data_IF_239236706390
#
_entry.id   IF_239236706390
#
_cell.length_a   1.000
_cell.length_b   1.000
_cell.length_c   1.000
_cell.angle_alpha   90.00
_cell.angle_beta   90.00
_cell.angle_gamma   90.00
#
_symmetry.space_group_name_H-M   'P 1'
#
loop_
_entity.id
_entity.type
_entity.pdbx_description
1 polymer ?
#
# COMPACT_ATOMS: atom_id res chain seq x y z
N UNK A 1 11.22 7.30 -27.23
CA UNK A 1 10.02 8.02 -26.70
C UNK A 1 9.20 7.40 -25.77
N UNK A 2 9.74 7.44 -24.66
CA UNK A 2 8.87 6.68 -23.53
C UNK A 2 8.31 7.57 -23.12
N UNK A 3 6.21 7.85 -23.14
CA UNK A 3 5.58 8.83 -22.74
C UNK A 3 6.22 8.09 -21.33
N UNK A 4 6.24 9.38 -20.51
CA UNK A 4 6.07 9.77 -19.22
C UNK A 4 4.54 9.70 -18.80
N UNK A 5 3.99 8.64 -18.64
CA UNK A 5 2.62 8.61 -17.93
C UNK A 5 2.76 9.48 -16.70
N UNK A 6 1.70 10.51 -16.51
CA UNK A 6 1.67 10.77 -15.45
C UNK A 6 0.67 10.27 -14.99
N UNK A 7 0.61 8.89 -14.52
CA UNK A 7 -0.14 7.86 -14.18
C UNK A 7 -1.08 8.31 -13.05
N UNK A 8 -1.83 8.74 -12.89
CA UNK A 8 -3.08 9.63 -12.00
C UNK A 8 -3.00 8.45 -11.12
N UNK A 9 -2.79 9.34 -9.71
CA UNK A 9 -2.89 8.56 -8.26
C UNK A 9 -3.94 7.36 -8.01
N UNK A 10 -5.22 7.51 -8.68
CA UNK A 10 -5.62 6.42 -9.06
C UNK A 10 -5.11 4.87 -9.51
N UNK A 11 -4.21 5.36 -10.52
CA UNK A 11 -3.64 4.05 -10.95
C UNK A 11 -2.72 3.55 -10.44
N UNK A 12 -2.07 4.02 -9.85
CA UNK A 12 -1.49 3.65 -8.62
C UNK A 12 -1.65 3.13 -7.55
N UNK A 13 -2.81 3.55 -7.17
CA UNK A 13 -3.79 2.79 -5.98
C UNK A 13 -4.50 1.24 -6.28
N UNK A 14 -5.04 1.88 -7.70
CA UNK A 14 -5.28 0.27 -8.11
C UNK A 14 -4.07 -0.61 -8.27
N UNK A 15 -3.35 -0.57 -8.81
CA UNK A 15 -2.08 -1.35 -8.77
C UNK A 15 -1.37 -2.02 -7.16
N UNK A 16 -1.59 -0.83 -6.49
CA UNK A 16 -0.93 -1.52 -5.32
C UNK A 16 -2.00 -2.81 -4.75
N UNK A 17 -3.10 -1.96 -4.71
CA UNK A 17 -4.58 -3.35 -4.31
C UNK A 17 -4.07 -4.81 -4.79
N UNK A 18 -4.48 -4.45 -6.69
CA UNK A 18 -4.16 -5.39 -7.69
C UNK A 18 -2.69 -6.22 -7.12
N UNK A 19 -1.44 -5.91 -6.62
CA UNK A 19 -0.38 -6.44 -6.11
C UNK A 19 -0.87 -6.82 -4.60
N UNK A 20 -1.25 -6.41 -3.90
CA UNK A 20 -1.70 -7.17 -2.09
C UNK A 20 -2.75 -8.51 -2.47
N UNK A 21 -3.34 -8.17 -3.48
CA UNK A 21 -4.64 -9.22 -3.80
C UNK A 21 -3.93 -10.86 -4.29
N UNK A 22 -2.72 -10.45 -5.25
CA UNK A 22 -2.35 -11.65 -5.96
C UNK A 22 -0.96 -11.52 -4.96
N UNK A 23 -0.24 -11.18 -4.53
CA UNK A 23 1.04 -11.43 -3.61
C UNK A 23 0.86 -11.89 -1.88
N UNK A 24 -0.49 -11.60 -1.65
CA UNK A 24 -0.77 -11.32 -0.46
C UNK A 24 -0.20 -10.40 0.76
N UNK A 25 1.36 -11.06 1.69
CA UNK A 25 1.84 -9.76 2.53
C UNK A 25 2.83 -9.25 1.67
N UNK A 26 2.84 -8.02 1.47
CA UNK A 26 3.77 -7.34 1.24
C UNK A 26 4.51 -6.08 1.23
N UNK A 27 5.73 -5.68 1.79
CA UNK A 27 6.00 -4.54 2.33
C UNK A 27 6.18 -3.49 1.18
N UNK A 28 6.49 -1.89 1.35
CA UNK A 28 6.30 -1.05 0.63
C UNK A 28 7.88 -0.94 -0.08
N UNK A 29 8.83 -1.51 0.26
CA UNK A 29 9.78 -1.60 -0.52
C UNK A 29 9.61 -2.49 -1.63
N UNK A 30 8.97 -3.58 -1.79
CA UNK A 30 8.71 -4.85 -2.43
C UNK A 30 7.91 -4.18 -3.64
N UNK A 31 6.73 -3.26 -3.44
CA UNK A 31 6.03 -3.12 -4.19
C UNK A 31 6.66 -1.32 -5.02
N UNK A 32 7.73 -0.57 -4.12
CA UNK A 32 8.61 0.34 -4.87
C UNK A 32 9.29 -0.64 -5.86
N UNK A 33 9.84 -1.56 -5.75
CA UNK A 33 10.57 -2.41 -6.51
C UNK A 33 9.94 -2.61 -7.65
N UNK A 34 8.39 -3.30 -7.43
CA UNK A 34 7.56 -3.69 -8.54
C UNK A 34 7.31 -2.77 -9.25
N UNK A 35 7.18 -1.17 -8.27
CA UNK A 35 6.78 0.05 -9.71
C UNK A 35 7.88 0.28 -10.50
N UNK A 36 9.11 0.04 -9.99
CA UNK A 36 10.56 0.66 -10.96
C UNK A 36 10.51 -0.53 -11.92
N UNK A 37 10.31 -1.94 -11.79
CA UNK A 37 10.34 -3.08 -13.25
C UNK A 37 9.17 -3.07 -13.60
N UNK A 38 8.30 -2.05 -13.42
CA UNK A 38 7.13 -2.13 -14.45
C UNK A 38 7.07 -0.74 -15.24
N UNK A 39 8.31 -0.19 -14.91
CA UNK A 39 8.52 1.28 -15.33
C UNK A 39 7.48 2.50 -14.90
N UNK A 40 6.39 2.07 -14.34
CA UNK A 40 5.99 2.97 -13.22
C UNK A 40 6.50 4.17 -12.35
N UNK A 41 6.15 5.30 -12.89
CA UNK A 41 6.67 6.77 -11.98
C UNK A 41 6.01 7.37 -11.62
N UNK A 42 6.52 7.96 -10.06
CA UNK A 42 5.95 8.58 -9.10
C UNK A 42 6.44 9.39 -8.85
N UNK A 43 5.33 11.06 -8.76
CA UNK A 43 6.52 12.23 -8.67
C UNK A 43 6.73 12.21 -7.05
N UNK A 44 7.94 12.42 -6.60
CA UNK A 44 8.40 12.69 -5.20
C UNK A 44 9.32 11.32 -4.95
N UNK A 45 9.36 10.76 -3.74
CA UNK A 45 9.98 9.65 -3.42
C UNK A 45 8.82 8.45 -3.29
N UNK A 46 9.42 7.80 -4.22
CA UNK A 46 8.62 6.40 -4.04
C UNK A 46 7.86 5.93 -3.01
N UNK A 47 9.17 5.71 -1.89
CA UNK A 47 8.27 5.08 -0.34
C UNK A 47 7.25 6.03 -0.01
N UNK A 48 6.97 7.03 -0.30
CA UNK A 48 6.39 8.14 0.88
C UNK A 48 5.25 7.81 0.05
N UNK A 49 5.49 8.07 -1.36
CA UNK A 49 4.02 7.91 -2.32
C UNK A 49 3.50 6.46 -2.04
N UNK A 50 3.78 5.67 -2.61
CA UNK A 50 3.13 4.50 -2.03
C UNK A 50 2.07 4.21 -0.50
N UNK A 51 3.72 4.73 0.57
CA UNK A 51 3.03 4.41 1.56
C UNK A 51 1.56 5.73 2.34
N UNK A 52 1.69 6.39 1.47
CA UNK A 52 0.56 7.64 1.09
C UNK A 52 -1.05 7.17 1.14
N UNK A 53 -0.51 6.46 -0.25
CA UNK A 53 -1.70 5.66 -1.21
C UNK A 53 -2.49 4.25 -0.66
N UNK A 54 -1.14 3.69 0.46
CA UNK A 54 -1.85 2.59 0.93
C UNK A 54 -2.31 3.07 2.33
N UNK A 55 -2.20 3.95 3.47
CA UNK A 55 -2.82 4.71 4.09
C UNK A 55 -4.17 4.86 3.44
N UNK A 56 -4.15 5.57 2.16
CA UNK A 56 -5.47 5.87 1.59
C UNK A 56 -6.71 4.56 1.39
N UNK A 57 -5.59 3.39 1.22
CA UNK A 57 -6.73 2.45 0.83
C UNK A 57 -7.37 1.45 2.13
N UNK A 58 -6.38 1.56 3.35
CA UNK A 58 -6.57 1.41 4.39
C UNK A 58 -7.64 2.29 4.91
N UNK A 59 -7.55 3.21 4.94
CA UNK A 59 -9.07 4.25 5.16
C UNK A 59 -9.94 3.80 4.65
N UNK A 60 -10.28 3.43 3.23
CA UNK A 60 -11.35 2.92 2.66
C UNK A 60 -11.83 1.21 2.45
N UNK A 61 -11.00 0.84 3.55
CA UNK A 61 -11.33 -0.39 3.38
C UNK A 61 -11.16 -1.32 3.03
N UNK A 62 -9.77 -1.09 1.60
CA UNK A 62 -9.46 -2.10 0.53
C UNK A 62 -8.52 -2.67 0.86
N UNK A 63 -7.89 -2.80 1.83
CA UNK A 63 -6.34 -3.37 2.30
C UNK A 63 -6.56 -3.42 3.70
N UNK A 64 -6.12 -4.45 4.83
CA UNK A 64 -5.09 -4.34 5.96
C UNK A 64 -4.01 -4.39 5.87
N UNK A 65 -3.55 -3.19 7.22
CA UNK A 65 -2.16 -3.68 7.52
C UNK A 65 -1.87 -4.60 8.38
N UNK A 66 -0.93 -5.12 8.65
CA UNK A 66 -0.69 -5.90 9.51
C UNK A 66 0.06 -5.08 10.47
N UNK A 67 0.55 -4.30 10.43
CA UNK A 67 1.05 -3.61 11.57
C UNK A 67 -0.05 -2.75 12.79
N UNK A 68 -1.14 -2.39 12.07
CA UNK A 68 -2.03 -1.79 12.50
C UNK A 68 -3.35 -3.05 12.93
N UNK A 69 -3.74 -4.03 12.38
CA UNK A 69 -4.14 -5.31 12.97
C UNK A 69 -3.66 -5.69 14.33
N UNK A 70 -2.17 -5.65 14.44
CA UNK A 70 -1.51 -6.46 15.99
C UNK A 70 -1.80 -5.28 16.77
N UNK A 71 -2.15 -4.06 16.79
CA UNK A 71 -1.83 -3.28 17.67
C UNK A 71 -3.72 -3.16 17.84
N UNK A 72 -4.48 -3.33 16.88
CA UNK A 72 -5.75 -3.43 17.59
C UNK A 72 -6.32 -4.75 17.99
N UNK A 73 -5.96 -5.74 17.68
CA UNK A 73 -5.70 -7.25 18.45
C UNK A 73 -5.49 -7.06 19.65
N UNK A 74 -4.18 -5.96 19.58
CA UNK A 74 -3.69 -5.88 21.47
C UNK A 74 -4.73 -5.11 22.12
N UNK A 75 -5.32 -4.05 21.56
CA UNK A 75 -6.36 -3.03 22.23
C UNK A 75 -7.48 -3.88 22.44
N UNK A 76 -7.72 -5.14 21.45
CA UNK A 76 -8.87 -5.94 22.20
C UNK A 76 -8.94 -6.46 23.14
N UNK A 77 -7.49 -7.26 23.34
CA UNK A 77 -7.03 -8.31 24.15
C UNK A 77 -7.20 -7.33 25.60
N UNK A 78 -6.76 -6.22 25.42
CA UNK A 78 -6.58 -4.86 26.62
C UNK A 78 -7.88 -4.73 27.24
N UNK A 79 -9.02 -5.53 26.81
CA UNK A 79 -10.86 -4.96 27.03
C UNK A 79 -11.34 -6.21 27.56
N UNK A 80 -10.65 -7.54 27.81
CA UNK A 80 -11.31 -8.60 28.45
C UNK A 80 -10.98 -8.65 29.41
N UNK A 81 -12.02 -8.58 30.71
CA UNK A 81 -12.25 -8.57 32.14
C UNK A 81 -11.93 -10.24 32.60
N UNK A 82 -10.47 -10.34 33.32
CA UNK A 82 -10.43 -12.14 33.51
C UNK A 82 -11.62 -12.45 34.48
#
# INVERSE_FOLDING_TARGET
>A
MTARTRSLHTDLRYLLVLHIHRHGLTTVSEMVTMLADIGFDVDGRPSKTVSDALRTDVKLDRIRSHRWVASAAARAAAHLPH
#
